data_IF_706390883047
#
_entry.id   IF_706390883047
#
_cell.length_a   1.000
_cell.length_b   1.000
_cell.length_c   1.000
_cell.angle_alpha   90.00
_cell.angle_beta   90.00
_cell.angle_gamma   90.00
#
_symmetry.space_group_name_H-M   'P 1'
#
loop_
_entity.id
_entity.type
_entity.pdbx_description
1 polymer ?
#
# COMPACT_ATOMS: atom_id res chain seq x y z
N UNK A 1 19.60 37.63 30.74
CA UNK A 1 19.45 38.89 30.09
C UNK A 1 18.58 38.97 29.42
N UNK A 2 17.96 40.23 29.06
CA UNK A 2 16.56 41.19 28.49
C UNK A 2 17.18 41.44 27.10
N UNK A 3 17.57 40.52 25.83
CA UNK A 3 17.58 40.56 25.18
C UNK A 3 16.84 42.01 23.80
N UNK A 4 15.68 42.00 24.80
CA UNK A 4 14.66 43.16 24.03
C UNK A 4 15.43 44.67 24.43
N UNK A 5 15.41 44.79 25.39
CA UNK A 5 16.42 46.19 26.18
C UNK A 5 17.40 46.55 25.75
N UNK A 6 18.29 45.55 25.30
CA UNK A 6 19.57 45.87 24.39
C UNK A 6 19.21 45.84 22.98
N UNK A 7 18.54 45.52 22.44
CA UNK A 7 18.36 45.88 20.86
C UNK A 7 17.46 47.09 21.54
N UNK A 8 16.34 47.41 21.99
CA UNK A 8 15.92 48.81 21.98
C UNK A 8 17.08 50.05 22.52
N UNK A 9 17.88 49.84 23.23
CA UNK A 9 19.15 50.80 23.14
C UNK A 9 19.82 51.20 22.22
N UNK A 10 20.24 49.53 21.29
CA UNK A 10 20.75 49.88 19.62
C UNK A 10 19.97 50.43 18.37
N UNK A 11 18.75 50.84 19.18
CA UNK A 11 17.89 52.03 18.07
C UNK A 11 17.05 51.10 17.75
N UNK A 12 17.03 49.80 17.83
CA UNK A 12 16.06 48.95 17.43
C UNK A 12 14.38 49.29 17.54
N UNK A 13 13.45 49.32 16.94
CA UNK A 13 12.47 50.13 16.87
C UNK A 13 11.19 49.32 17.68
N UNK A 14 11.74 48.09 17.72
CA UNK A 14 10.99 46.69 18.79
C UNK A 14 9.85 45.92 17.74
N UNK A 15 9.31 45.54 18.36
CA UNK A 15 8.48 43.90 17.77
C UNK A 15 7.14 44.58 16.43
N UNK A 16 7.57 43.89 15.52
CA UNK A 16 6.83 44.19 14.44
C UNK A 16 7.74 44.57 13.23
N UNK A 17 9.17 45.40 13.56
CA UNK A 17 10.01 46.31 12.40
C UNK A 17 11.20 44.98 12.90
N UNK A 18 11.89 45.44 11.42
CA UNK A 18 12.94 44.21 11.15
C UNK A 18 14.12 44.87 11.61
N UNK A 19 15.35 44.05 11.65
CA UNK A 19 16.50 44.43 12.35
C UNK A 19 17.18 45.73 11.34
N UNK A 20 16.48 46.46 10.74
CA UNK A 20 17.03 47.22 9.72
C UNK A 20 16.94 48.53 10.20
N UNK A 21 18.01 49.00 9.98
CA UNK A 21 17.93 50.50 10.64
C UNK A 21 16.99 51.56 10.24
N UNK A 22 16.12 51.23 9.02
CA UNK A 22 15.16 52.47 8.20
C UNK A 22 14.27 51.97 7.90
N UNK A 23 14.32 50.82 6.63
CA UNK A 23 12.97 50.42 6.11
C UNK A 23 13.23 48.94 6.42
N UNK A 24 11.60 48.43 6.80
CA UNK A 24 11.06 46.94 7.43
C UNK A 24 10.89 46.32 5.83
N UNK A 25 11.16 46.54 4.83
CA UNK A 25 10.79 45.95 3.78
C UNK A 25 11.84 44.48 3.26
N UNK A 26 13.19 45.28 3.80
CA UNK A 26 14.33 44.51 3.41
C UNK A 26 14.57 43.65 4.60
N UNK A 27 14.05 43.59 5.53
CA UNK A 27 14.09 42.61 6.43
C UNK A 27 13.13 41.73 7.18
N UNK A 28 13.16 40.54 7.95
CA UNK A 28 12.02 39.98 8.22
C UNK A 28 12.02 40.39 9.57
N UNK A 29 10.55 40.85 9.97
CA UNK A 29 9.79 41.36 11.32
C UNK A 29 9.63 40.19 11.84
N UNK A 30 9.45 39.09 11.58
CA UNK A 30 9.13 37.11 12.16
C UNK A 30 10.30 36.65 11.80
N UNK A 31 10.31 35.81 12.50
CA UNK A 31 11.21 34.78 12.60
C UNK A 31 10.68 33.71 11.76
N UNK A 32 11.47 33.07 11.05
CA UNK A 32 10.71 32.28 10.05
C UNK A 32 10.71 30.90 10.65
N UNK A 33 9.21 30.16 10.56
CA UNK A 33 8.94 28.97 10.79
C UNK A 33 9.66 27.49 9.71
N UNK A 34 10.23 27.00 10.79
CA UNK A 34 11.11 26.08 10.05
C UNK A 34 9.99 25.01 10.41
N UNK A 35 9.85 23.99 9.66
CA UNK A 35 9.41 22.79 9.15
C UNK A 35 10.73 22.08 9.51
N UNK A 36 10.92 20.88 10.81
CA UNK A 36 11.47 20.53 10.73
C UNK A 36 10.85 18.35 10.42
N UNK A 37 11.84 18.23 10.01
CA UNK A 37 12.03 16.51 9.86
C UNK A 37 12.73 15.79 10.78
N UNK A 38 11.81 15.10 12.14
CA UNK A 38 12.28 14.54 12.56
C UNK A 38 12.23 13.14 12.03
N UNK A 39 11.62 12.42 10.96
CA UNK A 39 10.97 11.44 10.60
C UNK A 39 11.80 10.98 9.38
N UNK A 40 12.50 9.49 9.11
CA UNK A 40 12.95 8.40 8.48
C UNK A 40 12.33 8.61 6.78
N UNK A 41 11.21 9.17 6.70
CA UNK A 41 10.10 9.38 5.73
C UNK A 41 11.07 9.81 4.99
N UNK A 42 10.66 9.82 3.01
CA UNK A 42 10.97 10.99 2.46
C UNK A 42 10.29 12.31 2.62
N UNK A 43 10.54 12.64 1.17
CA UNK A 43 10.24 14.38 1.17
C UNK A 43 8.98 14.29 0.72
N UNK A 44 8.18 14.71 1.02
CA UNK A 44 6.60 15.20 0.30
C UNK A 44 5.59 14.17 0.86
N UNK A 45 6.17 13.12 1.76
CA UNK A 45 5.06 12.54 2.48
C UNK A 45 4.41 13.23 3.52
N UNK A 46 2.89 13.15 3.34
CA UNK A 46 2.07 13.95 4.56
C UNK A 46 2.31 13.25 6.36
N UNK A 47 2.45 14.12 6.97
CA UNK A 47 2.42 13.60 8.32
C UNK A 47 1.64 12.85 8.51
N UNK A 48 0.02 12.75 8.05
CA UNK A 48 -1.20 12.53 9.00
C UNK A 48 -0.77 11.27 7.98
N UNK A 49 -1.45 9.64 8.20
CA UNK A 49 -1.44 8.63 8.31
C UNK A 49 -3.09 8.40 8.16
N UNK A 50 -3.81 9.45 7.44
CA UNK A 50 -5.31 8.96 7.79
C UNK A 50 -6.02 7.56 6.89
N UNK A 51 -5.29 7.73 6.11
CA UNK A 51 -5.25 6.21 5.02
C UNK A 51 -5.51 5.28 5.61
N UNK A 52 -5.02 5.04 6.72
CA UNK A 52 -5.12 3.81 7.23
C UNK A 52 -6.19 3.03 8.40
N UNK A 53 -7.40 3.47 8.07
CA UNK A 53 -8.79 3.81 8.80
C UNK A 53 -9.66 2.29 7.73
N UNK A 54 -8.97 1.48 7.65
CA UNK A 54 -9.25 0.47 6.66
C UNK A 54 -10.75 -0.28 7.39
N UNK A 55 -10.27 -0.55 8.98
CA UNK A 55 -11.44 -0.96 9.75
C UNK A 55 -12.74 -0.46 9.92
N UNK A 56 -12.50 1.04 10.16
CA UNK A 56 -13.13 2.06 10.34
C UNK A 56 -14.40 1.67 8.64
N UNK A 57 -13.96 1.72 7.73
CA UNK A 57 -14.53 1.11 6.45
C UNK A 57 -14.63 -0.12 6.26
N UNK A 58 -14.30 -0.76 7.25
CA UNK A 58 -15.01 -2.43 7.54
C UNK A 58 -16.18 -2.52 8.10
N UNK A 59 -15.97 -1.90 9.15
CA UNK A 59 -17.25 -1.67 9.93
C UNK A 59 -18.38 -0.92 9.84
N UNK A 60 -17.81 0.15 9.06
CA UNK A 60 -19.27 0.74 8.56
C UNK A 60 -19.94 -0.17 7.40
N UNK A 61 -18.99 -0.39 6.60
CA UNK A 61 -19.63 -1.18 5.45
C UNK A 61 -20.61 -3.03 6.21
N UNK A 62 -20.01 -2.91 6.84
CA UNK A 62 -20.81 -4.06 8.22
C UNK A 62 -22.76 -3.86 8.35
N UNK A 63 -22.48 -2.07 9.29
CA UNK A 63 -23.71 -1.95 9.41
C UNK A 63 -24.77 -1.18 8.05
N UNK A 64 -24.15 -0.83 6.89
CA UNK A 64 -25.11 -0.84 6.31
C UNK A 64 -25.75 -2.01 5.89
N UNK A 65 -25.41 -3.53 6.13
CA UNK A 65 -25.97 -4.83 5.49
C UNK A 65 -26.60 -5.02 6.84
N UNK A 66 -27.28 -4.48 7.90
CA UNK A 66 -27.90 -4.40 8.86
C UNK A 66 -29.58 -4.58 8.68
N UNK A 67 -30.05 -5.06 8.34
CA UNK A 67 -31.69 -4.89 8.01
C UNK A 67 -32.44 -5.46 9.21
N UNK A 68 -33.03 -4.40 9.88
CA UNK A 68 -33.66 -4.42 10.89
C UNK A 68 -35.38 -4.35 10.97
N UNK A 69 -35.84 -4.75 9.57
CA UNK A 69 -36.66 -4.93 9.13
C UNK A 69 -37.82 -6.06 9.98
N UNK A 70 -37.59 -6.83 10.89
CA UNK A 70 -38.33 -7.65 11.65
C UNK A 70 -37.99 -7.02 12.65
N UNK A 71 -39.20 -6.81 14.08
CA UNK A 71 -39.08 -6.49 14.94
C UNK A 71 -38.66 -7.88 15.93
N UNK A 72 -37.09 -7.23 16.27
CA UNK A 72 -36.22 -8.37 17.22
C UNK A 72 -35.31 -9.24 16.47
N UNK A 73 -35.37 -9.05 15.26
CA UNK A 73 -34.67 -10.01 14.67
C UNK A 73 -33.42 -9.11 13.83
N UNK A 74 -32.05 -9.22 14.09
CA UNK A 74 -31.18 -8.50 13.05
C UNK A 74 -30.55 -9.15 12.40
N UNK A 75 -30.70 -9.40 10.74
CA UNK A 75 -30.31 -10.46 10.10
C UNK A 75 -29.15 -9.64 9.22
N UNK A 76 -28.20 -9.79 9.02
CA UNK A 76 -26.82 -9.34 8.61
C UNK A 76 -26.68 -9.96 6.69
N UNK A 77 -26.89 -9.16 5.78
CA UNK A 77 -27.39 -9.67 4.24
C UNK A 77 -25.90 -9.87 4.38
N UNK A 78 -24.79 -8.84 4.50
CA UNK A 78 -23.72 -8.42 3.85
C UNK A 78 -22.38 -9.89 4.50
N UNK A 79 -22.76 -10.92 3.66
CA UNK A 79 -21.95 -11.92 4.16
C UNK A 79 -20.30 -12.01 3.44
N UNK A 80 -19.86 -11.35 2.76
CA UNK A 80 -18.66 -10.58 1.55
C UNK A 80 -18.10 -9.40 2.04
N UNK A 81 -18.26 -9.49 3.02
CA UNK A 81 -17.25 -7.94 3.97
C UNK A 81 -15.95 -7.98 4.20
N UNK A 82 -14.94 -6.93 3.94
CA UNK A 82 -13.46 -6.51 4.40
C UNK A 82 -13.38 -7.38 5.75
N UNK A 83 -14.32 -7.52 6.48
CA UNK A 83 -14.46 -8.10 7.77
C UNK A 83 -14.27 -9.82 7.40
N UNK A 84 -15.20 -9.98 6.92
CA UNK A 84 -15.12 -11.34 7.01
C UNK A 84 -14.07 -11.86 6.03
N UNK A 85 -13.17 -11.25 4.99
CA UNK A 85 -12.35 -11.79 4.66
C UNK A 85 -10.86 -11.66 5.84
N UNK A 86 -11.10 -11.41 6.93
CA UNK A 86 -9.99 -11.69 8.03
C UNK A 86 -10.38 -13.28 8.14
N UNK A 87 -11.70 -12.99 8.76
CA UNK A 87 -12.41 -14.58 9.18
C UNK A 87 -12.08 -15.83 7.94
N UNK A 88 -11.94 -15.48 7.07
CA UNK A 88 -11.07 -16.35 5.82
C UNK A 88 -9.66 -16.28 5.27
N UNK A 89 -9.14 -15.82 6.81
CA UNK A 89 -7.82 -15.67 6.25
C UNK A 89 -7.26 -15.24 4.84
N UNK A 90 -7.95 -14.29 4.56
CA UNK A 90 -7.76 -13.74 2.57
C UNK A 90 -7.15 -12.31 2.84
N UNK A 91 -6.38 -11.53 4.39
CA UNK A 91 -6.02 -10.56 4.37
C UNK A 91 -4.25 -10.83 4.41
N UNK A 92 -4.06 -9.49 3.13
CA UNK A 92 -2.65 -10.40 2.79
C UNK A 92 -1.66 -10.35 4.01
N UNK A 93 -0.46 -11.13 3.75
CA UNK A 93 0.48 -11.35 4.55
C UNK A 93 1.35 -10.51 5.59
N UNK A 94 0.83 -8.89 5.57
CA UNK A 94 1.20 -7.80 6.02
C UNK A 94 -0.02 -7.21 6.85
N UNK A 95 -1.10 -7.82 6.39
CA UNK A 95 -2.31 -6.92 7.74
C UNK A 95 -1.81 -7.31 8.84
N UNK A 96 -1.80 -5.94 9.55
CA UNK A 96 -1.45 -5.58 10.99
C UNK A 96 -2.18 -6.84 12.12
N UNK A 97 -3.17 -7.16 11.75
CA UNK A 97 -4.58 -8.14 12.23
C UNK A 97 -4.19 -10.07 11.73
N UNK A 98 -3.22 -9.74 11.03
CA UNK A 98 -3.20 -11.37 10.76
C UNK A 98 -2.42 -11.96 11.48
N UNK A 99 -1.50 -11.04 12.58
CA UNK A 99 -0.62 -11.81 13.52
C UNK A 99 -1.21 -11.99 15.02
N UNK A 100 -3.09 -11.51 15.10
CA UNK A 100 -3.26 -11.57 16.57
C UNK A 100 -3.72 -13.13 16.69
N UNK A 101 -4.11 -14.07 17.27
CA UNK A 101 -4.59 -15.44 17.70
C UNK A 101 -6.27 -14.78 18.49
N UNK A 102 -6.82 -15.24 17.84
CA UNK A 102 -8.07 -14.99 18.61
C UNK A 102 -8.58 -15.65 20.13
N UNK A 103 -8.31 -15.38 20.37
CA UNK A 103 -8.50 -15.84 22.18
C UNK A 103 -10.15 -16.12 22.39
N UNK A 104 -10.12 -17.59 23.08
CA UNK A 104 -11.01 -18.00 23.08
C UNK A 104 -12.28 -16.67 24.29
N UNK A 105 -13.59 -17.28 24.45
CA UNK A 105 -14.34 -16.41 25.62
C UNK A 105 -13.98 -16.99 27.01
N UNK A 106 -13.90 -16.49 27.40
CA UNK A 106 -13.82 -16.69 29.48
C UNK A 106 -14.87 -16.92 30.09
N UNK A 107 -15.73 -18.46 30.00
CA UNK A 107 -17.07 -18.58 30.27
C UNK A 107 -16.80 -18.01 31.70
N UNK A 108 -18.36 -17.47 32.27
CA UNK A 108 -18.70 -17.04 33.32
C UNK A 108 -18.65 -18.13 34.41
N UNK A 109 -18.26 -17.76 35.58
CA UNK A 109 -18.08 -18.76 36.62
C UNK A 109 -19.21 -18.81 37.26
N UNK A 110 -20.45 -17.98 36.35
CA UNK A 110 -21.82 -18.11 36.81
C UNK A 110 -23.01 -19.53 36.34
N UNK A 111 -22.64 -20.41 36.76
CA UNK A 111 -23.51 -21.91 36.68
C UNK A 111 -24.47 -21.51 35.80
N UNK A 112 -25.02 -22.00 34.68
CA UNK A 112 -25.97 -21.48 34.35
C UNK A 112 -27.09 -22.94 34.81
N UNK A 113 -28.11 -22.31 35.56
CA UNK A 113 -29.76 -22.88 36.18
C UNK A 113 -29.89 -22.74 35.13
N UNK A 114 -30.26 -24.33 35.02
CA UNK A 114 -31.35 -24.64 33.53
C UNK A 114 -32.55 -24.05 33.54
N UNK A 115 -32.44 -23.67 32.31
CA UNK A 115 -33.68 -23.57 31.20
C UNK A 115 -33.42 -24.23 29.90
N UNK A 116 -34.09 -25.20 29.89
CA UNK A 116 -34.02 -26.24 29.21
C UNK A 116 -34.88 -25.69 27.56
N UNK A 117 -33.94 -26.25 26.25
CA UNK A 117 -34.67 -26.87 25.43
C UNK A 117 -33.68 -26.79 24.06
N UNK A 118 -33.44 -28.01 23.80
CA UNK A 118 -33.81 -28.68 22.03
C UNK A 118 -32.40 -27.79 21.37
N UNK A 119 -31.37 -29.00 20.44
CA UNK A 119 -31.47 -29.56 19.94
C UNK A 119 -30.24 -30.21 19.98
N UNK A 120 -30.14 -31.37 19.41
CA UNK A 120 -28.85 -32.08 19.43
C UNK A 120 -27.88 -32.17 17.73
N UNK A 121 -26.38 -32.39 17.83
CA UNK A 121 -25.97 -32.70 17.36
C UNK A 121 -24.09 -33.34 17.28
N UNK A 122 -24.62 -34.36 17.30
CA UNK A 122 -23.17 -35.18 16.75
C UNK A 122 -21.78 -35.30 17.52
N UNK A 123 -21.43 -36.41 18.30
CA UNK A 123 -20.08 -36.35 18.46
C UNK A 123 -20.08 -37.66 17.98
N UNK A 124 -18.98 -37.64 16.84
CA UNK A 124 -18.34 -39.00 16.42
C UNK A 124 -16.38 -38.76 16.50
N UNK A 125 -15.96 -39.99 17.80
CA UNK A 125 -14.75 -40.21 18.04
C UNK A 125 -14.45 -41.38 17.32
N UNK A 126 -13.15 -41.75 16.51
CA UNK A 126 -12.19 -42.32 15.98
C UNK A 126 -12.89 -43.17 14.38
N UNK A 127 -11.75 -43.78 13.95
CA UNK A 127 -10.66 -44.18 14.27
C UNK A 127 -9.09 -43.90 13.58
N UNK A 128 -8.12 -44.13 13.82
CA UNK A 128 -6.13 -44.08 13.31
C UNK A 128 -6.60 -45.21 11.96
N UNK A 129 -6.45 -44.66 10.71
CA UNK A 129 -6.07 -45.69 9.71
C UNK A 129 -4.21 -45.49 9.23
N UNK A 130 -3.39 -46.44 9.44
CA UNK A 130 -2.05 -45.90 8.47
C UNK A 130 -2.18 -46.34 6.97
N UNK A 131 -1.77 -45.63 6.19
CA UNK A 131 -1.54 -46.10 5.00
C UNK A 131 -0.15 -44.82 4.40
N UNK A 132 0.59 -45.77 3.92
CA UNK A 132 2.41 -45.32 4.08
C UNK A 132 2.33 -44.46 2.65
N UNK A 133 1.96 -43.59 2.46
CA UNK A 133 1.91 -42.25 1.58
C UNK A 133 2.52 -41.10 1.72
N UNK A 134 3.12 -40.94 3.14
CA UNK A 134 3.31 -39.75 3.35
C UNK A 134 5.42 -39.15 3.14
N UNK A 135 6.10 -40.35 2.57
CA UNK A 135 7.23 -40.48 2.33
C UNK A 135 7.50 -39.38 1.22
N UNK A 136 6.83 -40.06 0.15
CA UNK A 136 6.84 -39.48 -1.48
C UNK A 136 6.62 -37.83 -1.51
N UNK A 137 5.26 -37.51 -1.22
CA UNK A 137 4.92 -36.34 -0.72
C UNK A 137 5.70 -35.01 0.04
N UNK A 138 6.15 -35.86 0.96
CA UNK A 138 7.40 -35.09 1.80
C UNK A 138 8.43 -34.49 0.78
N UNK A 139 8.86 -35.73 0.39
CA UNK A 139 10.02 -35.71 -0.70
C UNK A 139 9.70 -34.34 -2.04
N UNK A 140 8.63 -34.31 -2.16
CA UNK A 140 8.57 -33.91 -3.82
C UNK A 140 8.57 -32.04 -2.77
N UNK A 141 7.44 -31.85 -1.86
CA UNK A 141 7.37 -30.69 -1.37
C UNK A 141 8.59 -30.04 -0.37
N UNK A 142 9.50 -30.42 -0.55
CA UNK A 142 11.13 -30.49 0.23
C UNK A 142 11.64 -30.07 -1.29
N UNK A 143 11.64 -30.64 -2.26
CA UNK A 143 12.15 -30.14 -3.54
C UNK A 143 11.61 -28.92 -4.18
N UNK A 144 10.52 -28.88 -4.23
CA UNK A 144 9.85 -27.45 -4.54
C UNK A 144 10.58 -26.65 -3.75
N UNK A 145 10.27 -26.51 -2.45
CA UNK A 145 10.70 -25.55 -1.79
C UNK A 145 12.10 -25.30 -2.05
N UNK A 146 13.10 -26.68 -2.39
CA UNK A 146 14.30 -25.89 -2.60
C UNK A 146 14.68 -24.87 -4.01
N UNK A 147 13.83 -25.34 -5.26
CA UNK A 147 14.00 -24.88 -6.44
C UNK A 147 13.27 -23.21 -6.39
N UNK A 148 12.32 -23.24 -5.19
CA UNK A 148 12.02 -21.96 -5.14
C UNK A 148 13.37 -21.30 -4.88
N UNK A 149 13.34 -21.74 -3.49
CA UNK A 149 14.88 -20.86 -2.68
C UNK A 149 15.95 -20.42 -3.99
N UNK A 150 16.19 -21.77 -4.74
CA UNK A 150 17.39 -21.28 -5.94
C UNK A 150 16.62 -20.13 -7.36
N UNK A 151 15.40 -20.33 -7.36
CA UNK A 151 14.82 -19.01 -8.12
C UNK A 151 15.04 -18.20 -7.42
N UNK A 152 14.83 -17.52 -5.73
CA UNK A 152 14.83 -16.42 -5.69
C UNK A 152 16.35 -15.90 -5.41
N UNK A 153 17.62 -16.91 -4.86
CA UNK A 153 18.92 -16.09 -4.84
C UNK A 153 19.09 -15.33 -6.05
N UNK A 154 19.02 -16.70 -7.43
CA UNK A 154 19.44 -16.37 -8.75
C UNK A 154 18.36 -15.09 -9.13
N UNK A 155 17.45 -14.41 -8.73
CA UNK A 155 17.16 -13.33 -8.74
C UNK A 155 17.42 -12.31 -8.15
N UNK A 156 17.83 -12.39 -6.71
CA UNK A 156 18.34 -11.61 -6.08
C UNK A 156 19.93 -11.32 -6.60
N UNK A 157 20.49 -11.71 -7.25
CA UNK A 157 21.84 -11.66 -7.36
C UNK A 157 21.91 -10.99 -8.75
N UNK A 158 20.66 -11.27 -9.57
CA UNK A 158 20.46 -10.65 -10.89
C UNK A 158 20.50 -9.16 -10.17
N UNK A 159 19.18 -8.95 -9.44
CA UNK A 159 19.01 -7.65 -9.01
C UNK A 159 20.21 -6.59 -8.11
N UNK A 160 21.67 -7.81 -7.95
CA UNK A 160 22.53 -6.98 -7.52
C UNK A 160 23.60 -6.56 -8.23
N UNK A 161 23.82 -7.54 -9.34
CA UNK A 161 24.45 -6.91 -10.47
C UNK A 161 23.85 -5.82 -11.41
N UNK A 162 22.69 -5.53 -11.49
CA UNK A 162 21.94 -4.37 -12.30
C UNK A 162 22.31 -3.28 -11.36
N UNK A 163 22.36 -3.40 -9.93
CA UNK A 163 22.43 -2.55 -9.02
C UNK A 163 24.06 -1.86 -9.12
N UNK A 164 24.80 -3.00 -9.18
CA UNK A 164 26.45 -2.58 -9.44
C UNK A 164 26.69 -2.25 -10.63
N UNK A 165 26.39 -2.21 -11.82
CA UNK A 165 26.48 -1.40 -13.50
C UNK A 165 25.78 -0.33 -13.16
N UNK A 166 24.66 -0.16 -12.61
CA UNK A 166 23.90 1.88 -12.47
C UNK A 166 25.13 2.45 -11.52
N UNK A 167 25.30 1.59 -10.51
CA UNK A 167 26.53 2.61 -9.72
C UNK A 167 27.63 2.45 -10.39
N UNK A 168 28.04 2.30 -11.06
CA UNK A 168 29.52 2.03 -11.97
C UNK A 168 28.85 3.21 -13.05
N UNK A 169 27.91 3.15 -13.68
CA UNK A 169 27.44 4.19 -14.81
C UNK A 169 27.42 5.51 -13.93
N UNK A 170 26.60 5.57 -13.03
CA UNK A 170 26.50 6.82 -12.10
C UNK A 170 28.00 7.80 -11.96
N UNK A 171 28.78 6.57 -11.44
CA UNK A 171 30.16 7.10 -10.98
C UNK A 171 31.20 7.54 -12.20
N UNK A 172 30.85 7.10 -13.19
CA UNK A 172 31.25 7.06 -14.66
C UNK A 172 31.01 8.80 -15.27
N UNK A 173 29.38 9.10 -15.07
CA UNK A 173 28.85 10.25 -15.30
C UNK A 173 28.99 11.34 -14.70
N UNK A 174 29.66 11.05 -13.20
CA UNK A 174 30.00 11.87 -12.35
C UNK A 174 31.32 12.38 -12.19
N UNK A 175 32.27 11.13 -13.26
CA UNK A 175 33.42 11.74 -13.08
C UNK A 175 34.07 12.30 -14.43
N UNK A 176 33.01 12.65 -15.28
CA UNK A 176 33.54 13.17 -16.65
C UNK A 176 33.09 15.02 -16.52
N UNK A 177 34.32 15.96 -15.99
CA UNK A 177 34.25 17.47 -15.78
C UNK A 177 33.27 17.66 -14.70
N UNK A 178 34.02 18.72 -13.86
CA UNK A 178 32.87 19.92 -13.27
C UNK A 178 32.52 20.82 -14.45
N UNK A 179 31.07 20.46 -14.76
CA UNK A 179 29.91 20.95 -15.63
C UNK A 179 29.62 22.08 -15.05
N UNK A 180 29.89 23.61 -15.69
CA UNK A 180 29.19 24.67 -14.52
C UNK A 180 27.89 24.72 -14.60
N UNK A 181 27.30 25.28 -13.07
CA UNK A 181 25.58 25.09 -12.82
C UNK A 181 24.67 25.31 -14.15
N UNK A 182 25.22 26.12 -14.78
CA UNK A 182 24.33 26.56 -16.27
C UNK A 182 24.26 24.84 -17.58
N UNK A 183 25.40 24.15 -17.57
CA UNK A 183 25.74 23.15 -18.74
C UNK A 183 24.30 21.98 -18.17
N UNK A 184 24.49 21.88 -16.64
CA UNK A 184 23.53 21.04 -15.90
C UNK A 184 22.30 21.73 -15.96
N UNK A 185 21.94 22.30 -15.49
CA UNK A 185 20.73 23.13 -15.92
C UNK A 185 19.95 23.05 -17.55
N UNK A 186 21.25 23.27 -18.91
CA UNK A 186 20.61 22.74 -19.95
C UNK A 186 20.48 21.62 -20.38
N UNK A 187 21.29 20.37 -19.89
CA UNK A 187 21.16 19.37 -19.95
C UNK A 187 20.23 18.39 -19.19
N UNK A 188 19.60 19.08 -17.89
CA UNK A 188 17.93 18.54 -17.34
C UNK A 188 16.90 18.72 -18.04
N UNK A 189 17.24 20.31 -18.63
CA UNK A 189 15.74 20.57 -19.21
C UNK A 189 15.33 20.33 -21.02
N UNK A 190 16.57 19.78 -21.38
CA UNK A 190 16.81 18.92 -22.76
C UNK A 190 16.33 17.61 -22.54
N UNK A 191 16.97 16.83 -21.37
CA UNK A 191 15.91 15.67 -21.38
C UNK A 191 14.51 15.33 -20.75
N UNK A 192 14.15 16.37 -19.87
CA UNK A 192 12.75 16.58 -19.68
C UNK A 192 11.76 17.09 -21.02
N UNK A 193 12.32 17.70 -22.23
CA UNK A 193 12.12 17.65 -23.18
C UNK A 193 11.42 16.40 -24.32
N UNK A 194 12.68 15.82 -24.23
CA UNK A 194 12.60 14.59 -24.79
C UNK A 194 11.75 13.52 -23.94
N UNK A 195 11.61 13.78 -22.95
CA UNK A 195 10.67 12.73 -22.13
C UNK A 195 9.41 13.35 -22.11
N UNK A 196 8.65 14.46 -22.69
CA UNK A 196 7.64 15.24 -22.69
C UNK A 196 7.50 14.82 -24.21
N UNK A 197 7.79 14.47 -25.17
CA UNK A 197 7.61 14.31 -26.30
C UNK A 197 7.21 12.96 -26.50
N UNK A 198 8.21 12.22 -25.97
CA UNK A 198 8.02 10.99 -25.91
C UNK A 198 6.72 10.05 -25.24
N UNK A 199 6.15 10.77 -24.08
CA UNK A 199 4.96 10.40 -23.45
C UNK A 199 3.97 10.55 -24.40
N UNK A 200 3.70 11.63 -25.53
CA UNK A 200 2.60 11.34 -26.32
C UNK A 200 2.22 10.03 -27.07
N UNK A 201 3.74 9.54 -27.31
CA UNK A 201 3.99 8.72 -28.54
C UNK A 201 3.50 7.12 -27.99
N UNK A 202 3.90 7.00 -26.66
CA UNK A 202 3.78 5.61 -25.93
C UNK A 202 2.37 5.60 -25.00
N UNK A 203 1.76 6.86 -24.96
CA UNK A 203 0.05 6.86 -24.79
C UNK A 203 -0.77 6.58 -25.80
N UNK A 204 -0.11 7.03 -27.12
CA UNK A 204 -0.96 6.85 -28.51
C UNK A 204 -0.94 5.52 -28.69
N UNK A 205 0.26 4.53 -28.74
CA UNK A 205 0.25 3.31 -28.86
C UNK A 205 -0.46 2.08 -27.60
N UNK A 206 -0.34 2.63 -26.77
CA UNK A 206 -1.52 1.95 -25.57
C UNK A 206 -2.71 2.09 -25.97
N UNK A 207 -3.26 2.83 -26.26
CA UNK A 207 -4.27 3.50 -26.94
C UNK A 207 -4.95 2.14 -27.97
N UNK A 208 -3.59 1.93 -28.96
CA UNK A 208 -3.95 1.65 -30.32
C UNK A 208 -3.76 0.08 -29.97
N UNK A 209 -3.66 -0.73 -29.28
CA UNK A 209 -2.87 -1.74 -28.93
C UNK A 209 -4.26 -2.33 -27.76
N UNK A 210 -4.73 -1.40 -27.10
CA UNK A 210 -6.19 -1.48 -26.11
C UNK A 210 -7.00 -1.55 -27.28
N UNK A 211 -7.46 -1.48 -28.18
CA UNK A 211 -8.42 -0.98 -29.31
C UNK A 211 -8.27 -2.11 -29.51
N UNK A 212 -6.99 -2.60 -30.50
CA UNK A 212 -7.18 -3.80 -31.23
C UNK A 212 -7.71 -4.98 -30.02
N UNK A 213 -7.42 -5.14 -29.06
CA UNK A 213 -7.36 -6.10 -28.15
C UNK A 213 -9.29 -6.10 -27.65
N UNK A 214 -10.01 -4.81 -27.81
CA UNK A 214 -11.41 -5.07 -27.73
C UNK A 214 -11.53 -5.60 -29.17
N UNK A 215 -11.73 -4.80 -30.37
CA UNK A 215 -12.16 -5.19 -31.70
C UNK A 215 -11.95 -7.10 -31.52
N UNK A 216 -10.83 -7.56 -31.12
CA UNK A 216 -10.29 -9.23 -31.33
C UNK A 216 -11.54 -9.88 -30.09
N UNK A 217 -12.05 -8.77 -29.09
CA UNK A 217 -12.71 -9.60 -28.09
C UNK A 217 -13.91 -9.99 -28.36
N UNK A 218 -14.22 -8.78 -29.72
CA UNK A 218 -15.80 -8.38 -29.74
C UNK A 218 -15.94 -9.27 -30.89
N UNK A 219 -14.81 -9.52 -31.98
CA UNK A 219 -15.18 -10.14 -32.89
C UNK A 219 -15.32 -12.10 -32.36
N UNK A 220 -14.49 -12.09 -31.42
CA UNK A 220 -14.61 -13.38 -30.99
C UNK A 220 -16.15 -13.96 -30.11
N UNK A 221 -16.45 -12.69 -29.89
CA UNK A 221 -17.99 -13.00 -29.11
C UNK A 221 -19.09 -12.46 -30.49
N UNK A 222 -19.22 -12.01 -31.26
CA UNK A 222 -19.81 -12.47 -32.32
C UNK A 222 -19.91 -13.65 -33.51
N UNK A 223 -18.47 -14.18 -33.51
CA UNK A 223 -18.65 -15.63 -33.81
C UNK A 223 -19.02 -16.58 -32.70
N UNK A 224 -18.82 -16.39 -31.48
CA UNK A 224 -19.69 -17.18 -30.35
C UNK A 224 -21.02 -16.98 -30.57
N UNK A 225 -21.82 -16.06 -30.64
CA UNK A 225 -23.22 -16.08 -31.23
C UNK A 225 -23.51 -16.40 -32.45
N UNK A 226 -22.47 -16.16 -33.59
CA UNK A 226 -23.29 -16.69 -34.80
C UNK A 226 -23.09 -18.25 -34.91
N UNK A 227 -22.00 -18.60 -34.31
CA UNK A 227 -22.02 -20.09 -34.18
C UNK A 227 -23.70 -21.00 -32.82
N UNK A 228 -23.58 -19.77 -32.13
CA UNK A 228 -24.86 -20.24 -31.17
C UNK A 228 -25.95 -20.29 -32.11
N UNK A 229 -26.59 -19.23 -32.78
CA UNK A 229 -27.62 -19.27 -33.52
C UNK A 229 -27.61 -20.64 -34.93
N UNK A 230 -26.17 -20.26 -35.30
CA UNK A 230 -26.45 -22.19 -36.10
C UNK A 230 -26.19 -23.39 -35.46
N UNK A 231 -27.09 -23.36 -34.68
CA UNK A 231 -26.44 -24.76 -33.81
C UNK A 231 -28.26 -25.00 -33.15
N UNK A 232 -29.11 -23.91 -33.68
CA UNK A 232 -30.49 -24.42 -33.00
C UNK A 232 -31.05 -24.35 -35.05
#
# INVERSE_FOLDING_TARGET
>A
MDASALLASQGWRGKGHSLHKTDDSIGLARPLLLNRKDNTKGLGTTPHFTSDQWWMNAFDEQLKGLETSKEGKVTQTLKTGKLNAIENGSLGKYSLYASFVRGGFLQGTLSASETSSDAEGESSETPATSEPDGKAEKKARKEERRRLKDVKVASRREREEKRRKKEIQRHAEQGAIPETKGERRARKEEKRRRLKDGKPREKAERRTTKEERRARKESRRREKQTVQVACC
#
